data_IF_341351577823
#
_entry.id   IF_341351577823
#
_cell.length_a   1.000
_cell.length_b   1.000
_cell.length_c   1.000
_cell.angle_alpha   90.00
_cell.angle_beta   90.00
_cell.angle_gamma   90.00
#
_symmetry.space_group_name_H-M   'P 1'
#
loop_
_entity.id
_entity.type
_entity.pdbx_description
1 polymer ?
#
# COMPACT_ATOMS: atom_id res chain seq x y z
N UNK A 1 26.73 93.46 15.21
CA UNK A 1 25.73 93.94 13.86
C UNK A 1 25.50 92.16 14.28
N UNK A 2 24.07 92.01 14.48
CA UNK A 2 23.15 93.10 14.84
C UNK A 2 21.87 92.33 16.14
N UNK A 3 21.60 93.19 16.88
CA UNK A 3 20.43 92.94 17.68
C UNK A 3 19.67 92.11 18.54
N UNK A 4 20.01 92.37 19.83
CA UNK A 4 19.22 92.26 20.89
C UNK A 4 17.80 90.80 20.35
N UNK A 5 17.02 90.65 21.28
CA UNK A 5 16.09 90.60 21.58
C UNK A 5 15.34 90.67 22.78
N UNK A 6 14.03 91.32 22.98
CA UNK A 6 13.82 91.78 24.28
C UNK A 6 12.31 91.05 24.45
N UNK A 7 12.07 90.12 25.55
CA UNK A 7 10.67 89.82 25.71
C UNK A 7 9.50 90.58 25.02
N UNK A 8 8.30 89.06 25.58
CA UNK A 8 7.41 89.25 25.97
C UNK A 8 6.57 87.92 26.68
N UNK A 9 5.98 88.13 27.75
CA UNK A 9 5.14 87.18 27.95
C UNK A 9 4.08 86.47 27.64
N UNK A 10 2.99 85.21 27.96
CA UNK A 10 1.71 84.39 28.17
C UNK A 10 0.67 85.10 26.87
N UNK A 11 0.41 83.49 26.34
CA UNK A 11 -1.23 83.33 26.52
C UNK A 11 -0.55 81.40 25.55
N UNK A 12 -1.21 80.35 25.78
CA UNK A 12 -3.05 80.24 26.04
C UNK A 12 -3.01 79.06 25.34
N UNK A 13 -3.56 77.99 25.96
CA UNK A 13 -4.79 76.85 25.99
C UNK A 13 -4.20 76.11 23.89
N UNK A 14 -4.05 74.47 24.28
CA UNK A 14 -4.98 73.75 23.60
C UNK A 14 -4.80 72.40 24.15
N UNK A 15 -6.22 72.28 24.88
CA UNK A 15 -6.55 70.84 25.21
C UNK A 15 -6.28 69.82 23.94
N UNK A 16 -5.81 68.41 24.15
CA UNK A 16 -5.68 67.48 23.49
C UNK A 16 -6.44 66.30 24.25
N UNK A 17 -7.58 65.72 23.78
CA UNK A 17 -7.86 64.38 24.34
C UNK A 17 -7.67 63.32 24.43
N UNK A 18 -6.96 62.71 25.10
CA UNK A 18 -6.42 61.11 25.04
C UNK A 18 -7.37 60.16 25.26
N UNK A 19 -7.82 59.99 24.64
CA UNK A 19 -8.88 58.39 25.04
C UNK A 19 -7.87 57.43 25.10
N UNK A 20 -7.70 56.85 25.96
CA UNK A 20 -7.00 55.76 27.01
C UNK A 20 -7.78 54.53 26.38
N UNK A 21 -6.97 53.70 25.34
CA UNK A 21 -7.69 52.63 25.12
C UNK A 21 -7.64 51.54 25.92
N UNK A 22 -8.65 50.73 26.67
CA UNK A 22 -8.11 49.49 27.70
C UNK A 22 -8.71 48.30 26.34
N UNK A 23 -6.83 47.83 26.18
CA UNK A 23 -6.81 47.06 25.57
C UNK A 23 -7.18 45.41 26.49
N UNK A 24 -9.02 45.31 26.54
CA UNK A 24 -9.26 43.98 27.38
C UNK A 24 -8.37 42.26 26.66
N UNK A 25 -7.95 41.90 28.06
CA UNK A 25 -7.00 40.94 27.63
C UNK A 25 -8.91 39.93 27.75
N UNK A 26 -9.09 39.89 26.79
CA UNK A 26 -10.34 38.46 26.69
C UNK A 26 -10.05 37.98 25.29
N UNK A 27 -10.44 36.32 26.14
CA UNK A 27 -10.43 35.19 25.17
C UNK A 27 -9.37 34.93 23.87
N UNK A 28 -8.31 34.45 24.63
CA UNK A 28 -7.78 32.85 24.19
C UNK A 28 -8.74 31.70 24.18
N UNK A 29 -9.09 32.01 23.13
CA UNK A 29 -10.19 30.37 22.94
C UNK A 29 -9.08 29.33 22.91
N UNK A 30 -9.30 28.30 23.82
CA UNK A 30 -8.35 27.27 24.34
C UNK A 30 -8.70 26.15 23.68
N UNK A 31 -9.24 26.66 22.60
CA UNK A 31 -9.00 25.27 21.25
C UNK A 31 -8.35 26.00 19.87
N UNK A 32 -7.67 27.47 20.08
CA UNK A 32 -7.26 27.71 19.05
C UNK A 32 -5.95 27.04 18.43
N UNK A 33 -5.42 26.62 19.90
CA UNK A 33 -4.25 24.88 19.52
C UNK A 33 -4.19 23.88 20.28
N UNK A 34 -5.01 23.17 19.95
CA UNK A 34 -5.15 21.76 19.57
C UNK A 34 -4.53 21.31 18.93
N UNK A 35 -3.38 20.71 18.46
CA UNK A 35 -2.80 20.37 17.66
C UNK A 35 -4.30 19.05 16.95
N UNK A 36 -4.77 19.24 15.86
CA UNK A 36 -5.78 18.64 14.86
C UNK A 36 -5.01 16.63 15.01
N UNK A 37 -5.87 16.52 15.85
CA UNK A 37 -5.13 14.58 15.33
C UNK A 37 -4.77 14.50 14.16
N UNK A 38 -3.34 14.52 13.51
CA UNK A 38 -2.62 14.03 12.34
C UNK A 38 -4.19 13.13 11.78
N UNK A 39 -4.61 13.61 10.74
CA UNK A 39 -5.76 12.67 10.22
C UNK A 39 -5.10 11.42 9.69
N UNK A 40 -5.48 10.72 9.87
CA UNK A 40 -5.01 9.05 10.09
C UNK A 40 -5.51 9.12 8.85
N UNK A 41 -4.71 8.97 7.46
CA UNK A 41 -5.14 8.86 6.19
C UNK A 41 -6.44 8.48 5.88
N UNK A 42 -7.63 9.15 5.42
CA UNK A 42 -9.06 9.03 5.39
C UNK A 42 -8.88 7.25 4.91
N UNK A 43 -9.72 6.69 5.33
CA UNK A 43 -9.98 5.34 4.29
C UNK A 43 -10.78 5.54 3.75
N UNK A 44 -10.38 5.32 2.32
CA UNK A 44 -10.75 5.35 0.94
C UNK A 44 -12.27 4.46 1.26
N UNK A 45 -13.44 5.55 0.99
CA UNK A 45 -14.53 4.08 0.32
C UNK A 45 -14.01 3.11 0.15
N UNK A 46 -13.87 3.50 -1.30
CA UNK A 46 -13.36 2.06 -1.80
C UNK A 46 -11.90 1.94 -1.91
N UNK A 47 -11.47 0.64 -2.15
CA UNK A 47 -9.75 0.07 -2.52
C UNK A 47 -9.70 0.09 -3.87
N UNK A 48 -8.98 0.23 -4.20
CA UNK A 48 -8.35 -0.12 -5.89
C UNK A 48 -7.53 -1.11 -6.18
N UNK A 49 -7.57 -2.13 -6.75
CA UNK A 49 -6.44 -3.57 -6.84
C UNK A 49 -6.41 -3.04 -8.63
N UNK A 50 -5.36 -2.62 -8.50
CA UNK A 50 -4.20 -2.74 -10.01
C UNK A 50 -4.17 -4.43 -10.35
N UNK A 51 -4.35 -4.46 -11.79
CA UNK A 51 -4.09 -6.04 -12.31
C UNK A 51 -3.91 -6.27 -13.65
N UNK A 52 -2.66 -6.49 -13.76
CA UNK A 52 -3.08 -6.99 -15.37
C UNK A 52 -3.78 -7.70 -15.94
N UNK A 53 -4.25 -7.58 -17.00
CA UNK A 53 -5.47 -7.84 -17.87
C UNK A 53 -4.68 -9.32 -18.12
N UNK A 54 -3.58 -9.59 -18.97
CA UNK A 54 -2.94 -10.72 -19.54
C UNK A 54 -2.67 -11.53 -18.60
N UNK A 55 -3.08 -10.96 -17.26
CA UNK A 55 -2.25 -12.23 -16.29
C UNK A 55 -3.53 -12.66 -15.83
N UNK A 56 -4.15 -14.18 -16.37
CA UNK A 56 -5.70 -14.09 -15.44
C UNK A 56 -5.08 -14.97 -14.04
N UNK A 57 -3.78 -15.50 -13.28
CA UNK A 57 -3.41 -15.91 -12.75
C UNK A 57 -3.53 -14.64 -11.23
N UNK A 58 -3.26 -13.13 -11.62
CA UNK A 58 -3.72 -12.36 -10.96
C UNK A 58 -5.08 -11.67 -10.80
N UNK A 59 -6.14 -11.97 -12.13
CA UNK A 59 -7.26 -11.67 -12.12
C UNK A 59 -8.21 -12.60 -10.91
N UNK A 60 -7.55 -13.77 -11.16
CA UNK A 60 -8.63 -14.43 -10.36
C UNK A 60 -7.73 -14.40 -8.89
N UNK A 61 -6.67 -14.16 -8.29
CA UNK A 61 -6.00 -14.26 -6.97
C UNK A 61 -7.01 -12.49 -6.33
N UNK A 62 -6.91 -11.64 -7.07
CA UNK A 62 -7.52 -10.05 -7.12
C UNK A 62 -9.09 -9.85 -6.75
N UNK A 63 -9.60 -11.17 -7.83
CA UNK A 63 -11.34 -11.02 -6.92
C UNK A 63 -11.05 -12.11 -5.61
N UNK A 64 -10.29 -12.78 -5.42
CA UNK A 64 -9.99 -13.45 -4.28
C UNK A 64 -10.35 -12.50 -3.04
N UNK A 65 -9.09 -11.39 -3.02
CA UNK A 65 -8.88 -10.85 -1.87
C UNK A 65 -10.14 -9.16 -2.09
N UNK A 66 -10.41 -9.16 -3.31
CA UNK A 66 -11.53 -8.30 -2.87
C UNK A 66 -12.90 -8.79 -2.83
N UNK A 67 -13.46 -10.42 -2.88
CA UNK A 67 -14.24 -10.99 -2.26
C UNK A 67 -14.43 -10.99 -0.75
N UNK A 68 -12.81 -11.93 0.04
CA UNK A 68 -12.96 -11.23 1.46
C UNK A 68 -13.07 -9.89 2.15
N UNK A 69 -12.19 -9.00 1.50
CA UNK A 69 -12.20 -7.78 1.89
C UNK A 69 -14.26 -7.83 1.86
N UNK A 70 -14.41 -7.45 0.72
CA UNK A 70 -16.41 -7.14 0.56
C UNK A 70 -16.61 -8.16 1.75
N UNK A 71 -16.40 -9.13 1.82
CA UNK A 71 -17.36 -10.04 3.20
C UNK A 71 -17.10 -9.03 4.61
N UNK A 72 -16.28 -8.43 4.82
CA UNK A 72 -16.35 -7.61 5.70
C UNK A 72 -15.75 -6.40 5.69
N UNK A 73 -17.11 -5.98 4.92
CA UNK A 73 -17.40 -4.50 4.73
C UNK A 73 -16.20 -3.38 4.00
N UNK A 74 -15.33 -3.73 3.61
CA UNK A 74 -13.88 -3.50 2.81
C UNK A 74 -14.32 -3.63 1.58
N UNK A 75 -15.05 -2.27 0.81
CA UNK A 75 -15.55 -2.95 -0.41
C UNK A 75 -13.82 -2.11 -1.25
N UNK A 76 -13.58 -3.27 -2.72
CA UNK A 76 -12.40 -3.20 -3.49
C UNK A 76 -12.84 -3.29 -5.02
N UNK A 77 -12.23 -2.77 -5.65
CA UNK A 77 -12.79 -2.60 -7.20
C UNK A 77 -11.43 -2.76 -7.88
N UNK A 78 -11.47 -4.05 -8.79
CA UNK A 78 -10.41 -4.11 -9.68
C UNK A 78 -10.49 -3.38 -11.05
N UNK A 79 -8.81 -2.71 -11.01
CA UNK A 79 -8.90 -2.25 -12.76
C UNK A 79 -7.94 -2.62 -12.99
N UNK A 80 -8.03 -2.64 -14.67
CA UNK A 80 -7.05 -3.29 -15.35
C UNK A 80 -5.62 -2.35 -15.85
N UNK A 81 -4.64 -2.72 -15.70
CA UNK A 81 -3.68 -1.63 -16.21
C UNK A 81 -2.62 -2.82 -17.00
N UNK A 82 -2.77 -1.99 -17.80
CA UNK A 82 -1.66 -2.71 -18.95
C UNK A 82 -0.49 -2.65 -18.96
N UNK A 83 0.01 -1.84 -17.94
CA UNK A 83 1.55 -1.71 -18.14
C UNK A 83 2.10 -2.30 -16.88
N UNK A 84 1.30 -3.18 -15.80
CA UNK A 84 1.99 -3.52 -14.88
C UNK A 84 3.41 -4.22 -15.00
N UNK A 85 3.16 -5.34 -15.84
CA UNK A 85 4.40 -6.05 -16.64
C UNK A 85 5.45 -5.45 -16.49
N UNK A 86 5.49 -4.15 -16.77
CA UNK A 86 6.97 -2.98 -16.93
C UNK A 86 7.31 -2.00 -15.66
N UNK A 87 6.21 -1.76 -15.23
CA UNK A 87 6.03 -1.22 -13.68
C UNK A 87 4.80 -1.56 -12.37
N UNK A 88 5.30 -2.88 -12.01
CA UNK A 88 4.43 -3.38 -10.92
C UNK A 88 3.66 -2.60 -9.97
N UNK A 89 4.82 -1.72 -9.58
CA UNK A 89 4.76 -0.91 -8.36
C UNK A 89 3.99 0.71 -8.63
N UNK A 90 4.45 0.90 -9.93
CA UNK A 90 3.71 2.11 -10.42
C UNK A 90 2.42 2.85 -10.34
N UNK A 91 1.32 2.18 -10.19
CA UNK A 91 0.17 2.34 -9.41
C UNK A 91 -0.20 3.08 -8.20
N UNK A 92 0.96 1.77 -7.58
CA UNK A 92 0.55 2.08 -5.97
C UNK A 92 1.66 3.26 -5.77
N UNK A 93 3.21 3.83 -6.19
CA UNK A 93 3.45 5.10 -6.16
C UNK A 93 2.73 6.15 -6.89
N UNK A 94 2.08 6.12 -7.70
CA UNK A 94 1.47 7.83 -8.19
C UNK A 94 0.09 7.77 -7.31
N UNK A 95 -0.55 6.07 -6.46
CA UNK A 95 -1.63 6.32 -5.61
C UNK A 95 -2.66 6.45 -6.41
N UNK A 96 -2.74 5.59 -7.71
CA UNK A 96 -3.67 5.30 -8.82
C UNK A 96 -4.63 4.03 -8.27
N UNK A 97 -3.88 3.28 -7.32
CA UNK A 97 -4.14 2.00 -6.89
C UNK A 97 -3.74 2.38 -5.56
N UNK A 98 -4.55 0.97 -4.83
CA UNK A 98 -4.46 0.68 -3.14
C UNK A 98 -3.55 -0.62 -3.00
N UNK A 99 -3.84 -1.46 -4.11
CA UNK A 99 -3.01 -3.02 -3.64
C UNK A 99 -2.61 -3.37 -5.87
N UNK A 100 -1.48 -4.16 -5.31
CA UNK A 100 -1.83 -4.87 -6.54
C UNK A 100 -1.22 -6.45 -6.08
N UNK A 101 -1.33 -7.23 -7.16
CA UNK A 101 -0.63 -8.61 -6.78
C UNK A 101 0.94 -8.67 -7.59
N UNK A 102 1.32 -9.58 -7.02
CA UNK A 102 2.22 -9.63 -8.07
C UNK A 102 2.96 -11.07 -7.01
N UNK A 103 4.32 -11.32 -7.90
CA UNK A 103 4.91 -12.64 -7.38
C UNK A 103 6.34 -12.54 -6.14
N UNK A 104 6.82 -12.94 -5.41
CA UNK A 104 7.78 -12.85 -4.41
C UNK A 104 8.88 -12.25 -5.24
N UNK A 105 9.78 -13.53 -5.78
CA UNK A 105 10.83 -13.58 -6.81
C UNK A 105 11.11 -12.42 -8.07
N UNK A 106 9.93 -12.37 -8.81
CA UNK A 106 9.72 -11.28 -9.59
C UNK A 106 9.85 -10.13 -9.22
N UNK A 107 8.86 -9.24 -8.22
CA UNK A 107 8.92 -8.43 -7.51
C UNK A 107 10.41 -7.98 -6.53
N UNK A 108 11.02 -8.86 -6.17
CA UNK A 108 12.27 -8.29 -5.66
C UNK A 108 13.17 -8.14 -6.72
N UNK A 109 13.18 -8.76 -8.10
CA UNK A 109 14.07 -8.66 -9.17
C UNK A 109 14.08 -7.16 -9.19
N UNK A 110 12.75 -6.41 -9.40
CA UNK A 110 12.11 -5.21 -9.53
C UNK A 110 12.40 -4.14 -8.85
N UNK A 111 12.54 -4.61 -7.74
CA UNK A 111 13.10 -3.52 -6.74
C UNK A 111 14.46 -3.64 -6.26
N UNK A 112 15.16 -5.04 -6.50
CA UNK A 112 16.92 -4.77 -6.08
C UNK A 112 16.45 -6.36 -6.74
N UNK A 113 17.09 -5.47 -8.17
CA UNK A 113 18.12 -6.84 -8.92
C UNK A 113 19.08 -7.35 -8.22
N UNK A 114 20.06 -6.70 -7.86
CA UNK A 114 21.46 -7.52 -7.11
C UNK A 114 21.02 -8.50 -6.07
N UNK A 115 19.75 -7.99 -5.07
CA UNK A 115 19.94 -9.11 -4.47
C UNK A 115 19.14 -10.15 -5.01
N UNK A 116 18.34 -9.92 -5.79
CA UNK A 116 17.53 -10.92 -6.60
C UNK A 116 18.95 -12.03 -7.54
N UNK A 117 19.68 -11.45 -7.59
CA UNK A 117 20.38 -12.23 -8.40
C UNK A 117 21.59 -12.54 -7.66
N UNK A 118 21.77 -12.45 -6.15
CA UNK A 118 22.72 -12.86 -5.13
C UNK A 118 21.66 -14.30 -4.97
N UNK A 119 20.39 -14.08 -4.83
CA UNK A 119 19.89 -14.93 -3.82
C UNK A 119 19.05 -16.13 -4.87
N UNK A 120 19.03 -16.17 -6.25
CA UNK A 120 18.99 -16.70 -7.03
C UNK A 120 20.17 -18.53 -7.28
N UNK A 121 21.88 -17.12 -7.43
CA UNK A 121 22.94 -18.17 -7.57
C UNK A 121 22.42 -19.18 -6.42
N UNK A 122 22.42 -18.50 -5.30
CA UNK A 122 22.46 -19.28 -3.83
C UNK A 122 21.28 -20.43 -3.72
N UNK A 123 20.20 -19.96 -4.54
CA UNK A 123 19.23 -21.22 -4.39
C UNK A 123 19.05 -21.91 -5.48
N UNK A 124 19.57 -21.55 -6.49
CA UNK A 124 19.65 -22.66 -7.86
C UNK A 124 21.35 -23.66 -7.57
N UNK A 125 21.93 -23.03 -6.81
CA UNK A 125 23.64 -23.99 -6.42
C UNK A 125 22.37 -25.11 -5.20
N UNK A 126 21.73 -24.49 -4.44
CA UNK A 126 21.10 -25.61 -3.44
C UNK A 126 20.09 -26.52 -3.87
N UNK A 127 19.26 -25.83 -5.29
CA UNK A 127 18.90 -27.37 -5.77
C UNK A 127 19.37 -27.74 -6.63
N UNK A 128 20.34 -27.55 -7.43
CA UNK A 128 21.33 -29.09 -7.82
C UNK A 128 22.17 -29.59 -7.02
N UNK A 129 22.31 -29.23 -5.62
CA UNK A 129 23.20 -29.83 -4.37
C UNK A 129 22.00 -30.51 -4.22
N UNK A 130 20.69 -30.76 -4.37
CA UNK A 130 19.66 -31.73 -3.70
C UNK A 130 18.74 -31.20 -2.33
N UNK A 131 19.72 -30.03 -1.76
CA UNK A 131 19.43 -29.91 -0.41
C UNK A 131 17.84 -28.70 -0.46
N UNK A 132 17.34 -28.25 -1.52
CA UNK A 132 16.19 -27.52 -1.70
C UNK A 132 15.30 -28.10 -2.63
N UNK A 133 14.01 -27.48 -2.73
CA UNK A 133 13.34 -27.45 -3.76
C UNK A 133 11.83 -26.33 -3.95
N UNK A 134 11.18 -25.75 -4.65
CA UNK A 134 10.25 -24.65 -5.09
C UNK A 134 9.55 -25.62 -3.87
N UNK A 135 9.44 -26.16 -3.36
CA UNK A 135 7.88 -25.63 -2.06
C UNK A 135 8.67 -25.96 -0.62
N UNK A 136 10.15 -25.88 -0.29
CA UNK A 136 11.11 -25.43 0.60
C UNK A 136 10.42 -24.66 1.10
N UNK A 137 9.84 -24.38 2.95
CA UNK A 137 9.50 -22.91 3.70
C UNK A 137 10.73 -22.28 3.60
N UNK A 138 11.73 -22.43 3.63
CA UNK A 138 12.82 -21.50 3.92
C UNK A 138 12.99 -20.81 2.92
N UNK A 139 12.73 -21.52 1.36
CA UNK A 139 13.68 -20.07 0.33
C UNK A 139 12.20 -19.29 0.06
N UNK A 140 11.14 -20.07 0.33
CA UNK A 140 9.98 -18.90 0.24
C UNK A 140 10.22 -17.60 1.27
N UNK A 141 10.34 -17.99 2.61
CA UNK A 141 10.40 -17.07 3.50
C UNK A 141 11.69 -16.16 3.64
N UNK A 142 12.80 -16.65 2.70
CA UNK A 142 14.20 -15.75 2.63
C UNK A 142 13.58 -14.87 1.67
N UNK A 143 12.91 -15.63 0.22
CA UNK A 143 12.79 -14.65 -1.18
C UNK A 143 11.57 -13.57 -0.96
N UNK A 144 10.81 -13.78 0.37
CA UNK A 144 10.08 -13.13 0.98
C UNK A 144 10.49 -12.02 1.90
N UNK A 145 11.16 -12.58 2.46
CA UNK A 145 12.06 -11.39 3.31
C UNK A 145 12.87 -10.48 3.16
N UNK A 146 13.67 -10.56 1.34
CA UNK A 146 14.38 -10.27 0.64
C UNK A 146 13.35 -8.96 0.29
N UNK A 147 12.28 -9.58 -0.34
CA UNK A 147 11.14 -8.59 -1.07
C UNK A 147 11.21 -7.60 0.34
N UNK A 148 10.11 -7.92 1.49
CA UNK A 148 10.07 -6.56 2.14
C UNK A 148 11.29 -5.63 2.85
N UNK A 149 12.00 -6.59 2.81
CA UNK A 149 13.73 -5.98 3.40
C UNK A 149 14.09 -4.56 2.35
N UNK A 150 13.41 -4.54 0.98
CA UNK A 150 13.80 -3.57 -0.29
C UNK A 150 12.55 -3.39 -0.96
N UNK A 151 11.06 -3.07 0.04
CA UNK A 151 10.30 -2.42 -0.58
C UNK A 151 10.56 -0.68 0.07
N UNK A 152 10.12 -0.23 -0.85
CA UNK A 152 10.18 1.63 -0.56
C UNK A 152 9.22 1.74 0.53
N UNK A 153 9.65 2.05 2.24
CA UNK A 153 9.05 2.53 2.55
C UNK A 153 7.55 2.87 3.11
N UNK A 154 6.91 3.59 2.02
CA UNK A 154 5.34 4.17 1.67
C UNK A 154 4.74 2.96 1.29
N UNK A 155 5.51 1.17 0.98
CA UNK A 155 4.75 0.31 0.38
C UNK A 155 4.73 -0.53 1.47
N UNK A 156 4.06 -1.55 1.87
CA UNK A 156 4.15 -2.99 2.46
C UNK A 156 3.18 -3.62 1.84
N UNK A 157 3.32 -4.94 2.87
CA UNK A 157 2.83 -6.32 2.20
C UNK A 157 1.99 -7.20 3.19
N UNK A 158 1.30 -7.87 2.85
CA UNK A 158 0.86 -8.76 3.27
C UNK A 158 1.57 -10.27 3.62
N UNK A 159 1.77 -11.60 3.80
CA UNK A 159 1.79 -12.73 4.07
C UNK A 159 1.65 -13.31 2.57
N UNK A 160 2.76 -13.75 2.18
CA UNK A 160 2.73 -13.93 0.68
C UNK A 160 1.96 -15.61 1.06
N UNK A 161 1.19 -16.12 -0.36
CA UNK A 161 0.20 -17.02 -0.67
C UNK A 161 1.36 -18.25 -0.22
N UNK A 162 0.23 -19.76 -0.31
CA UNK A 162 1.09 -20.80 -0.16
C UNK A 162 0.77 -21.09 -1.96
N UNK A 163 0.33 -20.70 -3.12
CA UNK A 163 0.23 -20.87 -4.11
C UNK A 163 1.58 -20.44 -4.49
N UNK A 164 2.19 -20.84 -5.74
CA UNK A 164 2.90 -19.99 -6.53
C UNK A 164 2.36 -19.66 -7.46
N UNK A 165 3.12 -18.66 -8.10
CA UNK A 165 2.72 -17.89 -9.57
C UNK A 165 3.81 -17.70 -10.10
N UNK A 166 3.35 -16.27 -11.42
CA UNK A 166 4.04 -16.27 -12.07
C UNK A 166 5.60 -17.26 -12.57
N UNK A 167 4.85 -18.12 -13.25
CA UNK A 167 6.42 -19.54 -13.76
C UNK A 167 7.46 -19.04 -14.66
N UNK A 168 7.15 -17.99 -15.23
CA UNK A 168 8.35 -17.90 -15.89
C UNK A 168 9.21 -16.39 -15.92
N UNK A 169 9.34 -16.02 -14.42
CA UNK A 169 9.98 -14.86 -13.88
C UNK A 169 11.30 -14.95 -13.54
N UNK A 170 11.83 -15.79 -12.95
CA UNK A 170 13.15 -15.83 -12.60
C UNK A 170 13.57 -17.01 -11.73
N UNK A 171 14.43 -17.59 -11.58
CA UNK A 171 14.69 -18.92 -10.97
C UNK A 171 14.58 -18.66 -9.05
N UNK A 172 13.81 -17.82 -8.58
CA UNK A 172 13.48 -17.46 -7.54
C UNK A 172 12.02 -18.18 -7.10
N UNK A 173 11.87 -18.51 -5.81
CA UNK A 173 10.30 -19.02 -5.07
C UNK A 173 9.09 -17.58 -5.61
N UNK A 174 8.69 -18.08 -6.47
CA UNK A 174 7.36 -17.04 -6.88
C UNK A 174 5.98 -17.17 -6.81
N UNK A 175 6.37 -16.80 -5.15
CA UNK A 175 4.72 -17.26 -3.99
C UNK A 175 4.12 -15.16 -3.92
N UNK A 176 2.92 -16.21 -4.63
CA UNK A 176 2.08 -14.72 -4.29
C UNK A 176 1.51 -13.69 -3.23
N UNK A 177 2.18 -12.75 -3.73
CA UNK A 177 1.51 -11.40 -2.59
C UNK A 177 1.21 -10.50 -2.88
N UNK A 178 0.29 -9.69 -2.18
CA UNK A 178 -0.03 -8.59 -2.22
C UNK A 178 1.05 -7.62 -2.17
N UNK A 179 1.27 -6.21 -2.39
CA UNK A 179 1.56 -5.21 -2.36
C UNK A 179 0.45 -4.30 -2.29
N UNK A 180 1.05 -3.15 -1.09
CA UNK A 180 -0.17 -2.41 -0.88
C UNK A 180 0.50 -0.88 -0.69
N UNK A 181 0.04 -0.19 -0.37
CA UNK A 181 0.19 1.47 0.38
C UNK A 181 -0.33 1.60 1.77
N UNK A 182 0.95 2.00 2.38
CA UNK A 182 0.51 2.33 3.49
C UNK A 182 0.16 3.89 3.94
N UNK A 183 -0.70 4.58 4.97
CA UNK A 183 -1.21 3.74 5.63
C UNK A 183 -3.25 2.70 5.19
N UNK A 184 -3.18 2.87 3.73
CA UNK A 184 -4.65 2.43 3.16
C UNK A 184 -5.03 1.09 3.90
N UNK A 185 -3.97 0.37 4.28
CA UNK A 185 -4.59 -0.77 5.30
C UNK A 185 -4.89 -0.81 6.76
N UNK A 186 -5.90 -1.31 7.19
CA UNK A 186 -5.93 -1.37 8.90
C UNK A 186 -5.10 -2.73 9.26
N UNK A 187 -5.11 -2.80 10.49
CA UNK A 187 -4.95 -4.10 10.78
C UNK A 187 -5.77 -5.30 10.62
N UNK A 188 -7.18 -4.42 10.91
CA UNK A 188 -8.15 -5.57 10.41
C UNK A 188 -8.10 -6.04 8.93
N UNK A 189 -7.94 -5.08 8.13
CA UNK A 189 -7.90 -5.73 6.61
C UNK A 189 -6.44 -6.87 6.10
N UNK A 190 -5.26 -6.28 6.75
CA UNK A 190 -4.36 -6.97 6.75
C UNK A 190 -3.88 -8.91 7.31
N UNK A 191 -5.03 -8.85 8.70
CA UNK A 191 -5.15 -10.08 8.68
C UNK A 191 -6.43 -11.12 7.66
N UNK A 192 -7.30 -10.33 6.99
CA UNK A 192 -8.25 -10.57 5.98
C UNK A 192 -7.02 -11.36 4.59
N UNK A 193 -6.30 -10.34 4.50
CA UNK A 193 -5.19 -10.43 2.93
C UNK A 193 -4.41 -11.80 3.61
N UNK A 194 -4.35 -11.63 4.85
CA UNK A 194 -3.24 -13.07 5.21
C UNK A 194 -3.92 -14.29 4.79
N UNK A 195 -4.99 -14.39 5.57
CA UNK A 195 -6.43 -15.33 5.70
C UNK A 195 -6.08 -16.28 4.59
N UNK A 196 -6.50 -15.04 3.27
CA UNK A 196 -6.80 -15.20 1.85
C UNK A 196 -5.14 -15.99 1.35
N UNK A 197 -3.98 -15.19 1.22
CA UNK A 197 -2.96 -15.92 1.06
C UNK A 197 -2.87 -16.80 1.74
N UNK A 198 -3.22 -17.45 2.89
CA UNK A 198 -2.90 -18.73 3.06
C UNK A 198 -3.66 -19.97 2.39
N UNK A 199 -4.98 -19.08 2.42
CA UNK A 199 -6.30 -20.57 1.94
C UNK A 199 -6.22 -21.13 0.96
N UNK A 200 -5.02 -20.67 -0.47
CA UNK A 200 -4.92 -20.71 -1.38
C UNK A 200 -3.84 -21.59 -1.69
N UNK A 201 -4.05 -23.18 -2.73
CA UNK A 201 -2.61 -23.48 -2.63
C UNK A 201 -2.47 -23.80 -4.20
N UNK A 202 -1.17 -24.20 -4.74
CA UNK A 202 -0.77 -23.82 -6.50
C UNK A 202 -1.70 -24.35 -7.14
N UNK A 203 -2.13 -26.01 -6.79
CA UNK A 203 -3.19 -26.66 -7.41
C UNK A 203 -4.45 -26.03 -7.31
N UNK A 204 -4.98 -25.58 -6.50
CA UNK A 204 -6.22 -24.76 -5.89
C UNK A 204 -6.64 -23.19 -6.95
N UNK A 205 -5.18 -22.80 -6.54
CA UNK A 205 -5.20 -21.74 -8.04
C UNK A 205 -5.00 -22.07 -9.80
N UNK A 206 -4.30 -23.19 -9.91
CA UNK A 206 -4.47 -23.79 -11.13
C UNK A 206 -5.58 -23.93 -11.70
N UNK A 207 -6.55 -24.60 -10.60
CA UNK A 207 -7.71 -25.25 -11.05
C UNK A 207 -9.03 -23.89 -11.47
N UNK A 208 -8.95 -23.16 -10.20
CA UNK A 208 -9.41 -21.91 -10.97
C UNK A 208 -9.07 -21.08 -12.04
N UNK A 209 -8.04 -20.93 -11.96
CA UNK A 209 -7.71 -20.11 -13.64
C UNK A 209 -7.83 -21.10 -14.82
N UNK A 210 -7.93 -22.45 -14.91
CA UNK A 210 -8.68 -23.49 -15.86
C UNK A 210 -9.95 -22.93 -16.27
N UNK A 211 -11.14 -22.90 -14.80
CA UNK A 211 -12.36 -23.00 -14.86
C UNK A 211 -13.01 -21.70 -15.35
N UNK A 212 -11.92 -20.71 -15.11
CA UNK A 212 -12.47 -19.25 -15.40
C UNK A 212 -11.92 -18.90 -16.31
N UNK A 213 -10.85 -19.97 -17.36
CA UNK A 213 -10.72 -20.19 -19.00
C UNK A 213 -11.56 -20.78 -19.44
N UNK A 214 -12.41 -21.86 -19.35
CA UNK A 214 -13.15 -22.28 -19.51
C UNK A 214 -14.84 -21.74 -19.54
N UNK A 215 -14.99 -21.32 -18.20
CA UNK A 215 -16.39 -20.42 -17.99
C UNK A 215 -16.67 -19.17 -18.13
N UNK A 216 -15.31 -18.31 -18.51
CA UNK A 216 -15.97 -16.99 -18.40
C UNK A 216 -16.31 -16.01 -17.18
N UNK A 217 -16.51 -16.85 -15.94
CA UNK A 217 -17.19 -16.29 -14.95
C UNK A 217 -16.14 -16.39 -13.52
N UNK A 218 -14.97 -16.13 -13.37
CA UNK A 218 -13.96 -16.20 -12.38
C UNK A 218 -14.40 -15.43 -11.25
N UNK A 219 -15.53 -14.50 -10.99
CA UNK A 219 -16.29 -14.43 -9.73
C UNK A 219 -17.10 -14.91 -8.95
N UNK A 220 -18.21 -15.62 -9.94
CA UNK A 220 -18.53 -16.75 -9.34
C UNK A 220 -17.78 -17.98 -9.33
N UNK A 221 -16.85 -18.18 -9.28
CA UNK A 221 -16.01 -19.50 -9.17
C UNK A 221 -14.99 -19.07 -7.81
N UNK A 222 -14.99 -17.79 -7.53
CA UNK A 222 -14.29 -17.01 -6.72
C UNK A 222 -15.09 -17.35 -5.75
N UNK A 223 -16.04 -16.82 -5.67
CA UNK A 223 -16.94 -16.47 -4.54
C UNK A 223 -17.49 -18.54 -4.08
N UNK A 224 -17.34 -19.05 -4.40
CA UNK A 224 -17.95 -20.29 -4.54
C UNK A 224 -16.69 -20.80 -3.64
N UNK A 225 -15.21 -20.40 -3.96
CA UNK A 225 -14.05 -21.10 -3.41
C UNK A 225 -13.78 -20.53 -2.44
N UNK A 226 -14.19 -19.14 -2.07
CA UNK A 226 -13.83 -18.07 -0.31
C UNK A 226 -14.61 -18.76 0.08
N UNK A 227 -16.49 -19.36 0.27
CA UNK A 227 -17.13 -19.81 0.85
C UNK A 227 -16.98 -20.82 1.33
N UNK A 228 -16.61 -22.31 0.42
CA UNK A 228 -15.77 -23.44 0.55
C UNK A 228 -14.64 -23.47 1.87
N UNK A 229 -13.58 -22.21 2.10
CA UNK A 229 -12.92 -21.89 2.59
C UNK A 229 -13.43 -21.33 4.06
N UNK A 230 -14.34 -21.06 4.51
CA UNK A 230 -15.57 -20.45 5.36
C UNK A 230 -14.90 -19.17 5.59
N UNK A 231 -14.51 -18.40 4.64
CA UNK A 231 -14.41 -16.74 4.07
C UNK A 231 -15.48 -16.00 4.32
#
# INVERSE_FOLDING_TARGET
MRTTGVKKTVLGLVAVLGSGMLVACGSVDPNRFEPHPRQVAEQKENLYIAVDPDYLGHNVVSEVYKTVLGNRERFAVIRHEDNLSADPLGPLNEGTADLVVGCTGALLEVVNPVLAGELEEEYLAAVEAGETDINSGEWRDRTFDALIGSLPSHLDTADPSNAQGCPTANGLPQNIVPIYRNPTFSRADREILNWASGAITTSELQGLIADAEELGRTRELVEKFVASKGG
#
